data_IF_516443321216
#
_entry.id   IF_516443321216
#
_cell.length_a   1.000
_cell.length_b   1.000
_cell.length_c   1.000
_cell.angle_alpha   90.00
_cell.angle_beta   90.00
_cell.angle_gamma   90.00
#
_symmetry.space_group_name_H-M   'P 1'
#
loop_
_entity.id
_entity.type
_entity.pdbx_description
1 polymer ?
#
# COMPACT_ATOMS: atom_id res chain seq x y z
N UNK A 1 32.89 6.25 -0.50
CA UNK A 1 31.85 5.60 -1.63
C UNK A 1 34.19 4.97 -2.72
N UNK A 2 35.12 5.26 -2.31
CA UNK A 2 36.05 5.48 -3.67
C UNK A 2 36.23 3.88 -2.86
N UNK A 3 36.55 3.91 -1.20
CA UNK A 3 36.49 2.12 -1.06
C UNK A 3 36.01 0.63 -1.29
N UNK A 4 34.40 1.21 -1.19
CA UNK A 4 33.53 0.43 -2.06
C UNK A 4 33.70 -0.10 -3.36
N UNK A 5 33.85 1.11 -4.23
CA UNK A 5 34.44 1.23 -5.98
C UNK A 5 35.32 0.11 -5.70
N UNK A 6 36.38 0.48 -4.67
CA UNK A 6 37.69 -0.41 -5.14
C UNK A 6 37.31 -1.98 -5.12
N UNK A 7 36.60 -2.64 -3.56
CA UNK A 7 36.17 -3.80 -3.60
C UNK A 7 35.37 -4.24 -4.46
N UNK A 8 34.68 -3.55 -4.84
CA UNK A 8 33.31 -4.03 -6.23
C UNK A 8 34.66 -4.38 -7.26
N UNK A 9 35.59 -3.48 -7.86
CA UNK A 9 36.33 -3.97 -9.04
C UNK A 9 37.14 -5.09 -8.74
N UNK A 10 37.69 -5.15 -7.71
CA UNK A 10 38.31 -6.43 -7.31
C UNK A 10 37.45 -7.91 -7.55
N UNK A 11 36.03 -7.89 -7.35
CA UNK A 11 34.75 -8.57 -7.45
C UNK A 11 34.93 -8.68 -9.43
N UNK A 12 35.03 -7.85 -10.35
CA UNK A 12 34.67 -7.98 -11.55
C UNK A 12 33.75 -6.97 -11.55
N UNK A 13 33.23 -5.95 -10.89
CA UNK A 13 31.77 -4.99 -10.83
C UNK A 13 32.01 -3.97 -10.59
N UNK A 14 31.15 -3.01 -10.72
CA UNK A 14 31.07 -1.74 -11.09
C UNK A 14 30.01 -1.20 -10.31
N UNK A 15 30.23 0.35 -9.65
CA UNK A 15 29.18 1.07 -9.34
C UNK A 15 28.17 1.27 -10.43
N UNK A 16 27.02 1.82 -10.50
CA UNK A 16 26.22 2.43 -11.36
C UNK A 16 25.92 3.72 -11.34
N UNK A 17 26.58 4.44 -12.08
CA UNK A 17 26.87 6.00 -11.43
C UNK A 17 25.52 6.61 -10.97
N UNK A 18 24.62 6.35 -11.70
CA UNK A 18 23.10 6.92 -11.74
C UNK A 18 22.17 6.35 -10.44
N UNK A 19 22.90 4.92 -10.37
CA UNK A 19 21.51 4.53 -8.95
C UNK A 19 22.09 4.19 -8.01
N UNK A 20 23.59 4.71 -8.23
CA UNK A 20 24.18 4.93 -6.36
C UNK A 20 24.49 6.10 -6.31
N UNK A 21 24.26 6.53 -5.07
CA UNK A 21 23.99 7.49 -4.85
C UNK A 21 23.76 7.59 -2.88
N UNK A 22 24.26 8.68 -2.70
CA UNK A 22 24.30 9.17 -0.96
C UNK A 22 23.01 9.91 -0.79
N UNK A 23 22.40 9.38 0.23
CA UNK A 23 21.24 9.95 0.85
C UNK A 23 21.14 10.09 2.07
N UNK A 24 20.80 12.15 2.74
CA UNK A 24 20.61 12.46 3.80
C UNK A 24 18.94 11.66 4.57
N UNK A 25 19.51 10.97 5.60
CA UNK A 25 18.54 10.04 6.00
C UNK A 25 17.78 11.60 7.24
N UNK A 26 16.99 12.20 6.83
CA UNK A 26 16.77 13.45 7.40
C UNK A 26 15.85 12.90 8.47
N UNK A 27 15.69 13.57 9.55
CA UNK A 27 15.00 13.65 10.55
C UNK A 27 14.26 14.57 11.55
N UNK A 28 13.88 14.50 12.38
CA UNK A 28 13.34 16.12 13.22
C UNK A 28 14.78 16.35 13.96
N UNK A 29 15.79 15.74 14.63
CA UNK A 29 17.24 15.87 15.05
C UNK A 29 17.87 16.73 13.79
N UNK A 30 18.20 15.90 12.41
CA UNK A 30 18.94 16.14 11.45
C UNK A 30 18.09 17.61 10.50
N UNK A 31 18.70 18.52 10.99
CA UNK A 31 17.68 19.67 10.41
C UNK A 31 18.34 20.32 8.70
N UNK A 32 19.23 19.91 8.56
CA UNK A 32 20.32 20.03 6.94
C UNK A 32 19.51 19.84 5.83
N UNK A 33 19.98 20.31 4.39
CA UNK A 33 19.08 20.41 3.66
C UNK A 33 20.08 19.64 2.67
N UNK A 34 19.44 18.90 2.32
CA UNK A 34 20.31 18.15 0.88
C UNK A 34 18.80 17.54 -0.92
N UNK A 35 19.84 17.41 -1.65
CA UNK A 35 18.86 17.26 -2.33
C UNK A 35 18.48 15.97 -2.34
N UNK A 36 19.04 14.89 -1.90
CA UNK A 36 18.51 13.45 -1.62
C UNK A 36 17.86 13.21 -0.32
N UNK A 37 17.34 13.10 -0.22
CA UNK A 37 16.49 12.64 1.01
C UNK A 37 15.17 11.38 1.33
N UNK A 38 15.90 10.85 0.00
CA UNK A 38 14.77 9.55 -0.11
C UNK A 38 15.54 8.87 -0.80
N UNK A 39 15.03 7.30 -0.49
CA UNK A 39 15.30 5.95 -1.70
C UNK A 39 14.36 5.31 -1.82
N UNK A 40 14.61 4.57 -2.37
CA UNK A 40 13.50 2.96 -2.76
C UNK A 40 14.14 2.18 -2.19
N UNK A 41 13.92 0.97 -1.42
CA UNK A 41 14.86 -0.44 -1.44
C UNK A 41 13.72 -1.61 -1.22
N UNK A 42 13.77 -2.78 -1.65
CA UNK A 42 12.84 -3.97 -1.34
C UNK A 42 11.28 -3.42 -1.52
N UNK A 43 11.13 -2.47 -2.62
CA UNK A 43 9.78 -2.14 -2.86
C UNK A 43 9.37 -1.37 -1.80
N UNK A 44 10.08 -0.58 -0.60
CA UNK A 44 10.07 0.40 0.13
C UNK A 44 10.34 1.57 -0.09
N UNK A 45 10.10 3.15 0.41
CA UNK A 45 10.32 3.96 -0.21
C UNK A 45 10.88 4.92 1.18
N UNK A 46 11.95 4.75 1.65
CA UNK A 46 12.88 5.78 3.30
C UNK A 46 12.61 6.79 2.82
N UNK A 47 12.29 7.84 3.44
CA UNK A 47 12.37 9.22 3.62
C UNK A 47 11.97 9.83 5.06
N UNK A 48 11.82 10.88 5.31
CA UNK A 48 11.31 11.57 6.23
C UNK A 48 9.49 11.42 6.37
N UNK A 49 9.27 10.86 7.95
CA UNK A 49 7.55 10.35 7.56
C UNK A 49 7.41 10.71 9.28
N UNK A 50 6.06 11.13 9.52
CA UNK A 50 5.34 11.39 11.36
C UNK A 50 5.38 9.98 11.53
N UNK A 51 5.75 9.76 12.56
CA UNK A 51 5.48 8.60 13.34
C UNK A 51 5.37 9.12 14.30
N UNK A 52 4.69 7.89 15.83
CA UNK A 52 3.76 8.16 16.57
C UNK A 52 5.21 7.41 17.64
N UNK A 53 5.41 8.29 19.27
CA UNK A 53 6.32 7.64 20.04
C UNK A 53 5.04 6.31 21.02
N UNK A 54 5.59 5.58 21.99
CA UNK A 54 4.99 5.00 22.95
C UNK A 54 4.30 5.33 23.95
N UNK A 55 4.24 7.06 23.92
CA UNK A 55 3.55 7.97 24.76
C UNK A 55 2.16 9.04 23.68
N UNK A 56 2.26 8.54 22.80
CA UNK A 56 1.34 8.70 21.91
C UNK A 56 1.75 10.50 21.02
N UNK A 57 3.20 10.74 21.06
CA UNK A 57 3.66 12.18 20.39
C UNK A 57 4.44 11.68 19.28
N UNK A 58 3.73 12.68 18.47
CA UNK A 58 4.06 12.76 17.06
C UNK A 58 5.38 13.24 17.10
N UNK A 59 6.67 12.77 15.71
CA UNK A 59 7.78 13.37 15.90
C UNK A 59 7.99 12.66 14.33
N UNK A 60 9.10 13.59 13.58
CA UNK A 60 9.42 13.46 12.35
C UNK A 60 10.32 12.03 12.44
N UNK A 61 10.73 10.84 12.32
CA UNK A 61 11.25 9.85 12.11
C UNK A 61 11.84 9.36 10.19
N UNK A 62 12.86 9.04 10.04
CA UNK A 62 13.10 8.70 8.80
C UNK A 62 13.06 6.94 8.80
N UNK A 63 11.85 6.19 7.88
CA UNK A 63 10.80 5.32 8.14
C UNK A 63 10.71 5.08 6.68
N UNK A 64 10.83 3.32 6.71
CA UNK A 64 10.29 2.89 5.29
C UNK A 64 8.74 2.83 4.88
N UNK A 65 7.83 3.04 3.83
CA UNK A 65 6.33 2.80 3.56
C UNK A 65 6.92 2.32 2.35
N UNK A 66 5.63 2.10 1.54
CA UNK A 66 5.03 1.51 0.55
C UNK A 66 6.04 2.29 -0.70
N UNK A 67 6.52 2.07 -1.55
CA UNK A 67 7.00 2.99 -2.78
C UNK A 67 6.16 3.16 -3.59
N UNK A 68 5.85 4.07 -4.53
CA UNK A 68 5.35 4.79 -5.17
C UNK A 68 5.28 3.68 -6.68
N UNK A 69 6.28 2.88 -6.51
CA UNK A 69 6.08 2.16 -7.76
C UNK A 69 5.42 0.49 -7.09
N UNK A 70 5.78 0.44 -6.22
CA UNK A 70 5.17 -0.67 -5.57
C UNK A 70 3.87 -0.89 -5.11
N UNK A 71 3.09 0.53 -5.20
CA UNK A 71 1.49 0.96 -5.14
C UNK A 71 0.88 1.16 -6.61
N UNK A 72 1.93 1.20 -7.59
CA UNK A 72 1.73 1.73 -9.15
C UNK A 72 1.30 -0.08 -9.39
N UNK A 73 2.49 -1.18 -9.23
CA UNK A 73 2.19 -2.45 -9.52
C UNK A 73 1.13 -2.88 -9.26
N UNK A 74 0.63 -3.00 -7.70
CA UNK A 74 -0.66 -3.56 -7.08
C UNK A 74 -1.63 -3.02 -7.38
N UNK A 75 -1.80 -1.72 -7.63
CA UNK A 75 -3.12 -0.96 -8.71
C UNK A 75 -3.38 -1.46 -10.12
N UNK A 76 -2.29 -1.52 -10.92
CA UNK A 76 -2.55 -2.72 -12.26
C UNK A 76 -2.45 -3.81 -12.03
N UNK A 77 -2.13 -4.17 -10.92
CA UNK A 77 -2.89 -6.29 -10.77
C UNK A 77 -4.29 -6.16 -10.77
N UNK A 78 -4.95 -4.89 -9.36
CA UNK A 78 -6.51 -5.22 -9.58
C UNK A 78 -7.18 -4.42 -10.84
N UNK A 79 -6.47 -3.37 -11.40
CA UNK A 79 -7.20 -3.17 -12.44
C UNK A 79 -7.47 -4.11 -13.82
N UNK A 80 -6.53 -4.99 -13.80
CA UNK A 80 -6.43 -6.07 -15.04
C UNK A 80 -7.20 -7.25 -14.76
N UNK A 81 -7.68 -7.17 -13.53
CA UNK A 81 -9.12 -8.15 -12.83
C UNK A 81 -10.15 -7.69 -13.71
N UNK A 82 -10.20 -6.39 -13.91
CA UNK A 82 -11.26 -5.97 -14.58
C UNK A 82 -12.79 -6.02 -14.05
N UNK A 83 -12.78 -6.24 -12.70
CA UNK A 83 -14.03 -6.34 -12.09
C UNK A 83 -14.97 -5.45 -12.61
N UNK A 84 -14.91 -4.18 -12.54
CA UNK A 84 -15.73 -3.23 -12.73
C UNK A 84 -16.70 -3.49 -14.01
N UNK A 85 -16.22 -4.45 -15.17
CA UNK A 85 -16.86 -4.34 -16.49
C UNK A 85 -17.33 -5.81 -16.60
N UNK A 86 -17.49 -6.71 -15.45
CA UNK A 86 -17.66 -7.91 -15.39
C UNK A 86 -18.90 -7.97 -14.37
N UNK A 87 -20.44 -7.76 -14.58
CA UNK A 87 -21.17 -7.78 -13.71
C UNK A 87 -22.33 -9.45 -13.81
N UNK A 88 -21.94 -10.37 -14.27
CA UNK A 88 -21.92 -11.49 -14.26
C UNK A 88 -21.74 -11.93 -13.19
N UNK A 89 -20.25 -11.63 -12.69
CA UNK A 89 -19.60 -12.61 -11.72
C UNK A 89 -20.35 -11.77 -10.28
N UNK A 90 -20.33 -12.74 -9.17
CA UNK A 90 -20.44 -12.51 -7.76
C UNK A 90 -19.74 -11.93 -7.26
N UNK A 91 -20.14 -11.67 -6.19
CA UNK A 91 -18.86 -11.04 -4.89
C UNK A 91 -17.86 -11.91 -4.47
N UNK A 92 -18.08 -13.24 -4.32
CA UNK A 92 -17.52 -14.27 -4.10
C UNK A 92 -16.45 -14.70 -5.01
N UNK A 93 -16.82 -14.67 -6.22
CA UNK A 93 -15.71 -14.59 -7.13
C UNK A 93 -14.75 -13.72 -7.79
N UNK A 94 -15.12 -12.39 -7.24
CA UNK A 94 -14.16 -11.30 -6.81
C UNK A 94 -13.59 -11.65 -6.19
N UNK A 95 -13.62 -11.65 -4.23
CA UNK A 95 -12.91 -12.33 -3.56
C UNK A 95 -11.94 -13.10 -3.84
N UNK A 96 -12.38 -14.59 -4.14
CA UNK A 96 -11.42 -15.58 -4.65
C UNK A 96 -9.91 -14.96 -5.73
N UNK A 97 -10.21 -13.95 -6.46
CA UNK A 97 -9.34 -13.33 -7.41
C UNK A 97 -8.46 -12.38 -6.49
N UNK A 98 -8.85 -11.77 -5.77
CA UNK A 98 -8.28 -10.59 -4.80
C UNK A 98 -7.68 -11.19 -3.99
N UNK A 99 -8.33 -12.32 -2.83
CA UNK A 99 -7.57 -12.42 -1.71
C UNK A 99 -6.54 -12.40 -1.41
N UNK A 100 -5.91 -13.89 -2.61
CA UNK A 100 -4.19 -14.42 -2.54
C UNK A 100 -3.67 -13.11 -2.82
N UNK A 101 -3.63 -12.29 -3.85
CA UNK A 101 -2.79 -11.04 -3.94
C UNK A 101 -3.10 -10.08 -2.93
N UNK A 102 -4.02 -9.43 -1.97
CA UNK A 102 -4.08 -8.52 -0.83
C UNK A 102 -3.73 -9.54 -0.29
N UNK A 103 -3.53 -10.49 0.53
CA UNK A 103 -3.01 -11.36 1.48
C UNK A 103 -1.55 -10.84 1.91
N UNK A 104 -1.03 -11.78 -0.07
CA UNK A 104 0.38 -11.33 -0.21
C UNK A 104 1.00 -9.97 0.17
N UNK A 105 0.12 -8.82 -0.17
CA UNK A 105 0.40 -7.34 0.13
C UNK A 105 0.75 -7.27 1.47
N UNK A 106 -0.80 -7.55 2.25
CA UNK A 106 -0.71 -7.07 3.73
C UNK A 106 0.52 -7.60 4.13
N UNK A 107 0.66 -9.01 4.20
CA UNK A 107 2.13 -9.76 5.15
C UNK A 107 3.12 -9.05 4.63
N UNK A 108 3.59 -8.57 3.22
CA UNK A 108 4.52 -8.06 2.60
C UNK A 108 5.15 -6.34 3.74
N UNK A 109 3.60 -5.57 3.38
CA UNK A 109 3.71 -4.45 3.68
C UNK A 109 3.11 -3.55 4.69
N UNK A 110 2.62 -4.31 5.92
CA UNK A 110 1.77 -3.79 6.92
C UNK A 110 3.07 -3.19 8.25
N UNK A 111 4.31 -3.62 8.13
CA UNK A 111 5.19 -3.87 9.46
C UNK A 111 5.33 -2.60 9.68
N UNK A 112 5.38 -1.62 8.86
CA UNK A 112 6.52 -0.38 9.09
C UNK A 112 5.37 0.67 9.11
N UNK A 113 5.05 1.52 8.09
CA UNK A 113 4.07 2.41 7.77
C UNK A 113 2.82 2.11 7.24
N UNK A 114 1.56 1.58 7.84
CA UNK A 114 -0.04 1.19 7.38
C UNK A 114 -0.46 2.28 6.39
N UNK A 115 -0.17 3.69 6.32
CA UNK A 115 -1.14 4.78 6.00
C UNK A 115 -1.53 3.88 4.34
N UNK A 116 0.17 4.14 3.70
CA UNK A 116 -0.25 3.72 2.30
C UNK A 116 -0.75 2.59 1.81
N UNK A 117 -0.92 1.53 2.70
CA UNK A 117 -1.21 0.39 2.26
C UNK A 117 -3.07 0.90 2.81
N UNK A 118 -2.72 1.43 4.45
CA UNK A 118 -4.26 1.12 4.10
C UNK A 118 -5.56 2.12 3.48
N UNK A 119 -4.65 3.05 2.56
CA UNK A 119 -5.02 3.92 1.55
C UNK A 119 -4.85 3.29 0.35
N UNK A 120 -4.28 2.51 0.60
CA UNK A 120 -4.45 1.19 -1.09
C UNK A 120 -5.79 0.39 -1.00
N UNK A 121 -5.84 -0.07 0.18
CA UNK A 121 -7.20 -1.14 0.61
C UNK A 121 -8.57 -0.70 0.36
N UNK A 122 -8.48 0.92 1.05
CA UNK A 122 -9.77 1.62 1.01
C UNK A 122 -10.10 1.68 -0.95
N UNK A 123 -9.33 1.73 -1.44
CA UNK A 123 -8.74 2.18 -2.92
C UNK A 123 -10.30 0.93 -3.77
N UNK A 124 -9.54 -0.07 -2.89
CA UNK A 124 -10.23 -1.84 -3.31
C UNK A 124 -11.91 -1.44 -2.73
N UNK A 125 -12.45 -1.49 -1.86
CA UNK A 125 -13.40 -0.80 -1.03
C UNK A 125 -14.28 -0.23 -2.51
N UNK A 126 -13.54 1.09 -3.32
CA UNK A 126 -14.14 1.90 -4.13
C UNK A 126 -14.46 1.61 -5.16
N UNK A 127 -13.50 0.35 -5.66
CA UNK A 127 -13.77 -0.54 -6.54
C UNK A 127 -14.82 -1.67 -6.83
N UNK A 128 -14.90 -2.16 -5.17
CA UNK A 128 -15.87 -3.04 -5.12
C UNK A 128 -17.48 -2.33 -5.32
N UNK A 129 -17.32 -1.34 -4.49
CA UNK A 129 -18.58 -0.10 -4.73
C UNK A 129 -18.99 0.12 -6.33
N UNK A 130 -17.85 0.41 -6.85
CA UNK A 130 -18.40 0.60 -7.92
C UNK A 130 -18.89 -0.57 -8.95
N UNK A 131 -17.69 -1.79 -9.11
CA UNK A 131 -19.11 -2.17 -9.38
C UNK A 131 -20.19 -3.04 -8.88
N UNK A 132 -20.33 -3.04 -7.93
CA UNK A 132 -21.75 -2.85 -7.62
C UNK A 132 -22.66 -2.00 -7.67
N UNK A 133 -22.74 -0.94 -8.34
CA UNK A 133 -23.26 0.07 -8.76
C UNK A 133 -23.71 -0.35 -10.35
N UNK A 134 -22.44 -0.94 -10.92
CA UNK A 134 -23.16 -1.27 -12.45
C UNK A 134 -23.30 -2.75 -12.40
N UNK A 135 -23.43 -3.72 -11.35
CA UNK A 135 -24.13 -5.22 -11.33
C UNK A 135 -25.81 -4.60 -11.19
N UNK A 136 -25.78 -3.37 -10.27
CA UNK A 136 -27.43 -3.30 -9.48
C UNK A 136 -28.29 -2.31 -9.53
N UNK A 137 -29.13 -2.45 -10.31
CA UNK A 137 -29.77 -1.09 -10.49
C UNK A 137 -30.03 0.11 -9.59
N UNK A 138 -30.45 -0.77 -8.39
CA UNK A 138 -31.09 -0.29 -7.21
C UNK A 138 -30.04 0.70 -6.68
N UNK A 139 -28.79 0.30 -6.84
CA UNK A 139 -27.37 1.18 -6.22
C UNK A 139 -26.82 2.51 -7.56
N UNK A 140 -27.48 2.12 -8.77
CA UNK A 140 -27.09 2.99 -9.41
C UNK A 140 -27.01 4.45 -8.96
N UNK A 141 -25.78 5.26 -9.43
CA UNK A 141 -25.30 6.72 -9.21
C UNK A 141 -25.54 7.19 -7.37
N UNK A 142 -25.74 5.79 -6.82
CA UNK A 142 -25.80 6.24 -5.39
C UNK A 142 -24.69 5.97 -4.80
N UNK A 143 -23.62 6.70 -4.51
CA UNK A 143 -22.35 6.17 -3.87
C UNK A 143 -22.54 5.92 -2.79
N UNK A 144 -22.93 6.82 -1.93
CA UNK A 144 -23.39 6.24 0.03
C UNK A 144 -24.03 5.00 -0.16
N UNK A 145 -25.07 4.62 -0.89
CA UNK A 145 -25.99 3.33 -0.84
C UNK A 145 -25.15 2.71 -1.12
N UNK A 146 -23.98 2.22 -2.10
CA UNK A 146 -23.24 1.57 -2.12
C UNK A 146 -22.04 1.10 -1.33
N UNK A 147 -21.42 2.00 -0.67
CA UNK A 147 -20.69 1.70 0.42
C UNK A 147 -21.34 1.26 1.76
N UNK A 148 -22.71 1.80 1.94
CA UNK A 148 -23.64 0.94 2.57
C UNK A 148 -23.87 -0.52 2.77
N UNK A 149 -24.03 -0.71 1.17
CA UNK A 149 -23.90 -2.50 0.73
C UNK A 149 -23.24 -2.87 1.49
N UNK A 150 -21.52 -2.84 0.31
CA UNK A 150 -20.11 -3.48 1.22
C UNK A 150 -20.34 -3.46 2.64
N UNK A 151 -21.06 -2.54 3.54
CA UNK A 151 -19.87 -2.21 5.15
C UNK A 151 -21.58 -3.69 5.41
N UNK A 152 -22.30 -3.40 5.10
CA UNK A 152 -23.95 -4.65 5.92
C UNK A 152 -23.25 -5.85 5.08
N UNK A 153 -22.67 -6.30 4.05
CA UNK A 153 -22.23 -7.48 3.65
C UNK A 153 -21.15 -7.86 4.22
N UNK A 154 -20.38 -6.99 4.89
CA UNK A 154 -19.09 -6.72 5.49
C UNK A 154 -18.81 -7.52 6.58
N UNK A 155 -20.81 -6.88 7.52
CA UNK A 155 -20.85 -7.73 9.12
C UNK A 155 -21.82 -8.82 8.95
N UNK A 156 -22.49 -9.61 7.51
CA UNK A 156 -22.86 -11.26 7.67
C UNK A 156 -21.53 -11.93 6.80
N UNK A 157 -21.09 -11.67 6.49
CA UNK A 157 -19.56 -12.32 6.21
C UNK A 157 -18.34 -11.65 6.06
N UNK A 158 -17.55 -11.32 7.22
CA UNK A 158 -16.26 -10.48 7.94
C UNK A 158 -15.30 -11.09 7.03
N UNK A 159 -15.43 -12.41 7.00
CA UNK A 159 -13.86 -13.56 6.05
C UNK A 159 -14.32 -13.05 4.49
N UNK A 160 -14.80 -12.77 3.93
CA UNK A 160 -15.14 -12.51 2.31
C UNK A 160 -14.36 -12.02 1.96
N UNK A 161 -13.14 -10.94 2.29
CA UNK A 161 -12.24 -10.11 1.86
C UNK A 161 -11.09 -9.82 3.00
N UNK A 162 -10.18 -10.51 3.02
CA UNK A 162 -8.90 -10.49 4.00
C UNK A 162 -8.64 -8.89 3.82
N UNK A 163 -8.93 -7.92 3.58
CA UNK A 163 -8.26 -6.56 3.80
C UNK A 163 -9.55 -6.07 4.71
N UNK A 164 -10.76 -6.32 4.97
CA UNK A 164 -11.56 -6.16 5.95
C UNK A 164 -11.16 -6.24 7.23
N UNK A 165 -10.47 -7.20 7.67
CA UNK A 165 -10.06 -7.53 9.24
C UNK A 165 -8.79 -5.97 9.51
N UNK A 166 -8.05 -5.95 7.98
CA UNK A 166 -6.95 -4.84 8.32
C UNK A 166 -7.75 -3.40 8.43
N UNK A 167 -8.61 -3.15 7.51
CA UNK A 167 -9.23 -1.77 7.83
C UNK A 167 -10.33 -1.44 8.63
N UNK A 168 -11.22 -2.69 8.79
CA UNK A 168 -12.65 -2.43 9.81
C UNK A 168 -12.01 -3.45 11.00
N UNK A 169 -11.17 -4.03 11.62
CA UNK A 169 -10.68 -4.54 13.00
C UNK A 169 -10.86 -3.61 13.57
N UNK A 170 -11.35 -3.12 14.53
CA UNK A 170 -11.09 -2.46 15.49
C UNK A 170 -9.89 -2.44 16.06
N UNK A 171 -9.38 -1.32 16.63
CA UNK A 171 -7.82 -1.13 17.52
C UNK A 171 -7.70 -2.89 18.35
N UNK A 172 -7.10 -3.41 17.96
CA UNK A 172 -6.75 -4.55 19.04
C UNK A 172 -4.86 -3.96 19.15
N UNK A 173 -4.98 -3.56 20.07
CA UNK A 173 -3.54 -3.13 20.85
C UNK A 173 -3.41 -1.59 20.63
#
# INVERSE_FOLDING_TARGET
MAEIAQRLKQCKLELHPKKTQIVYCKDSKRRRSYLNTRFDFLGFSFHARTVQDKQGKLFTGFNPGESRKALKRMNRAIKNLNVNRNTQITLEDIAQRLNPMVRGWIAYYSHFYPEPLKRFLVRIEWRLGSWARNKYKRLRRHKRRSWAWLKQYSALSPSLFVHWDYLFAKDRG
#
